data_IF_772485865744
#
_entry.id   IF_772485865744
#
_cell.length_a   1.000
_cell.length_b   1.000
_cell.length_c   1.000
_cell.angle_alpha   90.00
_cell.angle_beta   90.00
_cell.angle_gamma   90.00
#
_symmetry.space_group_name_H-M   'P 1'
#
loop_
_entity.id
_entity.type
_entity.pdbx_description
1 polymer ?
#
# COMPACT_ATOMS: atom_id res chain seq x y z
N UNK A 1 27.31 -24.13 -5.34
CA UNK A 1 26.11 -23.85 -5.26
C UNK A 1 26.24 -22.35 -5.45
N UNK A 2 25.04 -21.98 -6.88
CA UNK A 2 25.15 -20.59 -7.03
C UNK A 2 23.60 -20.42 -5.93
N UNK A 3 23.80 -19.93 -4.81
CA UNK A 3 22.60 -19.00 -3.89
C UNK A 3 21.70 -17.84 -4.94
N UNK A 4 20.70 -18.45 -4.94
CA UNK A 4 19.92 -17.64 -5.53
C UNK A 4 19.38 -15.83 -4.67
N UNK A 5 19.17 -15.29 -4.97
CA UNK A 5 19.36 -13.56 -4.56
C UNK A 5 18.43 -13.68 -4.04
N UNK A 6 17.99 -13.17 -2.86
CA UNK A 6 17.36 -12.88 -1.73
C UNK A 6 16.07 -11.93 -2.35
N UNK A 7 14.64 -12.19 -2.45
CA UNK A 7 13.69 -11.29 -2.71
C UNK A 7 13.49 -10.66 -1.73
N UNK A 8 12.52 -9.52 -2.19
CA UNK A 8 12.26 -7.89 -1.45
C UNK A 8 10.80 -8.84 -1.93
N UNK A 9 10.36 -9.33 -0.05
CA UNK A 9 9.09 -9.52 0.15
C UNK A 9 7.77 -8.33 0.54
N UNK A 10 9.10 -7.17 0.76
CA UNK A 10 8.14 -5.64 1.05
C UNK A 10 7.47 -5.36 0.00
N UNK A 11 7.65 -5.73 -1.57
CA UNK A 11 7.09 -5.18 -2.70
C UNK A 11 5.73 -6.26 -2.32
N UNK A 12 5.73 -7.56 -1.96
CA UNK A 12 4.30 -7.70 -2.33
C UNK A 12 3.28 -6.93 -1.37
N UNK A 13 3.76 -6.81 -0.18
CA UNK A 13 3.46 -5.71 0.87
C UNK A 13 2.48 -4.84 0.65
N UNK A 14 3.08 -3.86 -0.38
CA UNK A 14 3.44 -2.37 -0.86
C UNK A 14 2.17 -2.60 -1.64
N UNK A 15 2.23 -3.80 -2.79
CA UNK A 15 1.64 -3.84 -3.83
C UNK A 15 -0.15 -4.50 -3.03
N UNK A 16 -0.04 -4.71 -2.11
CA UNK A 16 -1.44 -5.22 -1.74
C UNK A 16 -2.13 -4.35 -0.58
N UNK A 17 -0.93 -3.14 -0.37
CA UNK A 17 -1.75 -1.78 0.49
C UNK A 17 -2.24 -1.30 -0.91
N UNK A 18 -1.47 -0.89 -1.54
CA UNK A 18 -2.03 -0.09 -2.60
C UNK A 18 -3.04 -0.48 -3.59
N UNK A 19 -3.71 -2.32 -3.38
CA UNK A 19 -4.49 -2.81 -4.00
C UNK A 19 -6.07 -3.29 -3.19
N UNK A 20 -5.81 -2.59 -2.10
CA UNK A 20 -6.98 -2.91 -0.68
C UNK A 20 -7.90 -2.02 -0.99
N UNK A 21 -7.56 -0.64 -1.05
CA UNK A 21 -8.48 -0.03 -0.85
C UNK A 21 -9.53 0.28 -2.20
N UNK A 22 -9.04 0.58 -3.34
CA UNK A 22 -9.78 0.26 -4.87
C UNK A 22 -10.60 -1.47 -4.84
N UNK A 23 -10.07 -2.26 -4.17
CA UNK A 23 -11.30 -3.47 -3.93
C UNK A 23 -11.88 -4.17 -2.85
N UNK A 24 -11.84 -3.09 -1.82
CA UNK A 24 -13.11 -3.36 -1.00
C UNK A 24 -13.76 -2.28 -0.78
N UNK A 25 -13.84 -1.00 -1.90
CA UNK A 25 -14.89 -0.06 -2.11
C UNK A 25 -15.55 -0.39 -3.51
N UNK A 26 -15.14 -0.99 -4.52
CA UNK A 26 -15.87 -1.82 -5.24
C UNK A 26 -16.62 -2.74 -4.97
N UNK A 27 -16.37 -3.72 -4.00
CA UNK A 27 -16.87 -4.80 -3.33
C UNK A 27 -18.17 -4.51 -2.45
N UNK A 28 -17.66 -3.43 -2.08
CA UNK A 28 -18.95 -2.96 -0.95
C UNK A 28 -20.21 -1.73 -2.06
N UNK A 29 -19.58 -1.69 -3.28
CA UNK A 29 -20.61 -1.16 -4.41
C UNK A 29 -21.39 -2.10 -5.03
N UNK A 30 -21.28 -3.64 -5.01
CA UNK A 30 -21.59 -4.36 -5.71
C UNK A 30 -22.37 -4.99 -4.22
N UNK A 31 -21.93 -4.99 -3.13
CA UNK A 31 -22.61 -6.15 -2.10
C UNK A 31 -22.72 -4.82 -0.54
N UNK A 32 -24.00 -5.53 -0.28
CA UNK A 32 -24.27 -4.64 0.67
C UNK A 32 -23.38 -5.07 2.13
N UNK A 33 -22.44 -3.98 2.31
CA UNK A 33 -21.58 -4.36 3.55
C UNK A 33 -22.34 -3.54 4.71
N UNK A 34 -22.23 -4.51 5.66
CA UNK A 34 -22.32 -4.04 7.29
C UNK A 34 -22.06 -3.13 7.85
N UNK A 35 -20.58 -2.04 7.36
CA UNK A 35 -20.07 -1.46 8.05
C UNK A 35 -20.27 0.06 7.50
N UNK A 36 -20.33 1.04 8.33
CA UNK A 36 -20.28 2.18 7.67
C UNK A 36 -19.29 2.69 6.98
N UNK A 37 -19.22 3.66 5.75
CA UNK A 37 -17.63 3.77 5.53
C UNK A 37 -16.79 4.57 6.47
N UNK A 38 -17.18 4.86 7.27
CA UNK A 38 -16.11 5.77 8.33
C UNK A 38 -15.30 4.42 8.77
N UNK A 39 -15.85 3.37 9.26
CA UNK A 39 -15.75 2.12 10.69
C UNK A 39 -14.89 1.51 8.90
N UNK A 40 -15.07 1.20 7.62
CA UNK A 40 -14.04 0.58 6.28
C UNK A 40 -12.75 1.34 6.85
N UNK A 41 -13.16 2.88 6.71
CA UNK A 41 -11.83 3.62 6.16
C UNK A 41 -10.59 3.35 7.92
N UNK A 42 -11.00 3.42 8.98
CA UNK A 42 -10.71 3.50 10.39
C UNK A 42 -10.03 1.67 10.15
N UNK A 43 -10.69 1.23 9.51
CA UNK A 43 -10.03 -0.41 9.78
C UNK A 43 -8.69 -0.72 8.74
N UNK A 44 -8.81 0.44 7.61
CA UNK A 44 -8.06 0.23 6.58
C UNK A 44 -6.88 1.10 7.23
N UNK A 45 -7.07 2.44 7.67
CA UNK A 45 -6.06 3.33 8.08
C UNK A 45 -5.21 1.91 9.17
N UNK A 46 -6.06 1.08 10.10
CA UNK A 46 -4.79 0.32 11.12
C UNK A 46 -4.28 -0.69 10.29
N UNK A 47 -5.20 -1.54 9.59
CA UNK A 47 -4.52 -2.50 8.39
C UNK A 47 -3.10 -2.02 7.63
N UNK A 48 -3.17 -0.94 7.15
CA UNK A 48 -2.37 -0.57 6.08
C UNK A 48 -1.40 0.36 6.98
N UNK A 49 -1.23 0.79 8.20
CA UNK A 49 -0.10 1.08 8.83
C UNK A 49 0.30 -0.20 9.54
N UNK A 50 -0.07 -1.00 9.70
CA UNK A 50 0.57 -2.21 10.36
C UNK A 50 1.30 -2.68 9.06
N UNK A 51 0.63 -2.86 7.80
CA UNK A 51 1.28 -3.38 6.63
C UNK A 51 2.59 -2.53 6.58
N UNK A 52 2.24 -1.24 6.63
CA UNK A 52 3.65 -0.43 6.20
C UNK A 52 4.68 -0.86 7.27
N UNK A 53 4.41 -1.30 8.51
CA UNK A 53 5.36 -0.57 9.24
C UNK A 53 6.05 -2.21 8.70
N UNK A 54 5.55 -3.28 8.33
CA UNK A 54 5.68 -4.53 8.61
C UNK A 54 7.00 -4.42 6.85
N UNK A 55 6.09 -3.92 6.05
CA UNK A 55 6.73 -3.76 5.19
C UNK A 55 8.31 -3.36 4.89
N UNK A 56 8.16 -1.86 5.90
CA UNK A 56 9.69 -1.28 5.87
C UNK A 56 10.59 -2.28 6.54
N UNK A 57 10.39 -3.12 7.71
CA UNK A 57 11.11 -3.88 8.33
C UNK A 57 11.45 -4.84 7.47
N UNK A 58 10.70 -5.59 6.76
CA UNK A 58 11.16 -6.58 5.63
C UNK A 58 12.50 -5.80 4.80
N UNK A 59 12.20 -5.00 4.22
CA UNK A 59 12.66 -3.76 3.18
C UNK A 59 14.02 -3.65 3.92
N UNK A 60 14.06 -3.47 4.92
CA UNK A 60 15.53 -2.97 5.90
C UNK A 60 16.40 -4.68 6.29
N UNK A 61 15.45 -5.59 6.04
CA UNK A 61 16.28 -6.74 6.37
C UNK A 61 16.82 -7.40 5.28
N UNK A 62 15.93 -7.00 4.03
CA UNK A 62 16.46 -7.05 2.33
C UNK A 62 17.53 -6.40 2.38
N UNK A 63 17.84 -5.24 2.69
CA UNK A 63 18.91 -4.56 2.30
C UNK A 63 20.01 -5.55 2.47
N UNK A 64 20.17 -5.14 3.96
CA UNK A 64 20.67 -6.18 4.78
C UNK A 64 21.36 -7.45 4.08
N UNK A 65 20.50 -8.46 3.57
CA UNK A 65 20.95 -9.60 2.90
C UNK A 65 21.57 -9.22 1.99
N UNK A 66 21.55 -8.15 1.03
CA UNK A 66 21.15 -8.15 -0.39
C UNK A 66 22.81 -7.56 -0.25
N UNK A 67 23.18 -6.63 0.78
CA UNK A 67 24.67 -6.43 0.95
C UNK A 67 25.73 -7.72 1.23
N UNK A 68 25.11 -8.83 1.52
CA UNK A 68 25.60 -9.45 1.83
C UNK A 68 25.92 -11.18 0.40
N UNK A 69 25.08 -10.61 -0.77
CA UNK A 69 25.35 -11.08 -1.54
C UNK A 69 25.53 -10.40 -2.62
N UNK A 70 25.57 -9.16 -2.85
CA UNK A 70 26.97 -8.43 -3.93
C UNK A 70 28.11 -8.34 -3.37
N UNK A 71 29.02 -8.40 -4.61
CA UNK A 71 30.27 -7.95 -4.98
C UNK A 71 30.56 -7.15 -3.28
N UNK A 72 32.09 -6.96 -2.88
CA UNK A 72 32.18 -5.91 -1.86
C UNK A 72 32.36 -4.17 -2.57
N UNK A 73 32.63 -4.37 -3.63
CA UNK A 73 32.58 -3.12 -4.39
C UNK A 73 31.28 -2.33 -4.47
N UNK A 74 29.78 -2.88 -4.55
CA UNK A 74 29.10 -2.26 -4.12
C UNK A 74 28.05 -2.55 -2.99
N UNK A 75 28.77 -3.16 -1.81
CA UNK A 75 28.66 -3.41 -0.67
C UNK A 75 28.05 -1.82 -0.02
N UNK A 76 29.54 -1.12 -0.57
CA UNK A 76 29.19 0.04 0.48
C UNK A 76 27.83 1.03 0.16
N UNK A 77 27.53 0.91 -1.36
CA UNK A 77 26.37 1.61 -1.53
C UNK A 77 24.52 0.95 -0.79
N UNK A 78 24.51 0.09 -0.66
CA UNK A 78 23.83 -0.87 -0.04
C UNK A 78 23.54 -0.82 1.14
N UNK A 79 24.98 -0.91 1.99
CA UNK A 79 24.82 -0.40 3.28
C UNK A 79 24.71 0.97 3.96
N UNK A 80 25.11 2.11 2.59
CA UNK A 80 24.77 3.44 2.94
C UNK A 80 23.15 3.61 2.69
N UNK A 81 22.25 2.74 2.31
CA UNK A 81 20.70 2.74 1.74
C UNK A 81 20.56 2.35 3.20
N UNK A 82 21.00 0.82 3.40
CA UNK A 82 20.54 0.40 4.88
C UNK A 82 20.34 1.31 6.08
N UNK A 83 21.87 2.57 6.25
CA UNK A 83 21.88 2.74 7.29
C UNK A 83 21.24 3.87 6.98
N UNK A 84 20.67 4.83 5.85
CA UNK A 84 19.53 5.70 5.73
C UNK A 84 18.05 5.13 6.71
N UNK A 85 18.09 4.14 6.17
CA UNK A 85 16.69 3.67 6.23
C UNK A 85 15.67 4.03 7.75
N UNK A 86 16.61 4.46 8.56
CA UNK A 86 16.13 5.17 9.70
C UNK A 86 14.56 6.10 9.46
N UNK A 87 14.95 6.84 8.51
CA UNK A 87 13.92 7.97 8.26
C UNK A 87 12.96 7.19 7.32
N UNK A 88 12.13 6.85 6.81
CA UNK A 88 11.71 5.43 6.37
C UNK A 88 10.64 4.57 7.09
N UNK A 89 11.51 4.45 8.44
CA UNK A 89 11.07 3.89 9.36
C UNK A 89 10.53 4.91 10.73
N UNK A 90 11.05 5.97 10.76
CA UNK A 90 10.38 7.01 11.16
C UNK A 90 9.28 7.25 10.64
N UNK A 91 9.09 7.52 9.39
CA UNK A 91 8.04 7.90 8.74
C UNK A 91 6.90 7.58 8.76
N UNK A 92 7.20 5.54 8.52
CA UNK A 92 6.17 4.41 8.42
C UNK A 92 5.49 4.76 9.93
N UNK A 93 6.37 4.78 11.20
CA UNK A 93 6.04 5.01 12.65
C UNK A 93 4.56 5.52 12.42
N UNK A 94 5.64 7.24 12.84
CA UNK A 94 4.37 8.18 12.85
C UNK A 94 3.22 8.45 11.47
N UNK A 95 3.82 8.49 10.26
CA UNK A 95 3.14 8.68 9.47
C UNK A 95 2.42 7.97 8.78
N UNK A 96 2.46 6.55 9.05
CA UNK A 96 1.88 5.53 8.21
C UNK A 96 0.41 5.63 7.80
N UNK A 97 -0.31 5.87 8.96
CA UNK A 97 -1.80 6.00 9.77
C UNK A 97 -2.43 6.87 8.25
N UNK A 98 -1.77 7.86 8.34
CA UNK A 98 -1.93 9.09 7.49
C UNK A 98 -1.99 8.99 5.87
N UNK A 99 -0.86 8.18 5.56
CA UNK A 99 -0.62 8.07 4.10
C UNK A 99 -1.63 6.98 3.93
N UNK A 100 -2.28 6.17 4.67
CA UNK A 100 -3.05 5.27 4.49
C UNK A 100 -4.39 5.96 4.35
N UNK A 101 -5.05 6.64 5.32
CA UNK A 101 -5.98 7.58 5.11
C UNK A 101 -6.27 8.51 3.98
N UNK A 102 -5.15 9.05 3.15
CA UNK A 102 -5.24 9.60 2.10
C UNK A 102 -5.28 8.94 1.41
N UNK A 103 -5.05 7.58 0.99
CA UNK A 103 -4.86 7.04 0.01
C UNK A 103 -6.41 6.34 0.03
N UNK A 104 -6.99 5.98 0.82
CA UNK A 104 -8.27 5.85 0.91
C UNK A 104 -9.36 6.65 0.50
N UNK A 105 -9.20 7.52 0.63
CA UNK A 105 -9.82 9.30 0.79
C UNK A 105 -9.60 9.37 -0.69
N UNK A 106 -8.84 9.06 -1.18
CA UNK A 106 -8.34 9.18 -2.57
C UNK A 106 -8.70 8.18 -3.37
N UNK A 107 -8.99 7.16 -3.20
CA UNK A 107 -9.71 6.19 -3.85
C UNK A 107 -11.18 6.14 -3.72
N UNK A 108 -11.85 6.73 -2.64
CA UNK A 108 -13.35 6.89 -2.65
C UNK A 108 -13.80 7.80 -3.20
N UNK A 109 -12.72 9.11 -3.07
CA UNK A 109 -13.73 10.37 -4.12
C UNK A 109 -13.36 9.77 -5.89
N UNK A 110 -12.42 9.47 -5.99
CA UNK A 110 -12.49 8.59 -7.30
C UNK A 110 -13.84 7.42 -7.67
N UNK A 111 -13.63 6.85 -7.32
CA UNK A 111 -15.14 5.95 -7.20
C UNK A 111 -16.48 6.42 -7.64
N UNK A 112 -16.81 7.24 -6.20
CA UNK A 112 -17.60 8.13 -6.21
C UNK A 112 -17.80 8.98 -7.27
N UNK A 113 -17.14 9.58 -8.02
CA UNK A 113 -17.07 10.39 -9.70
C UNK A 113 -17.39 8.86 -10.52
N UNK A 114 -16.73 8.03 -10.19
CA UNK A 114 -16.83 7.60 -11.79
C UNK A 114 -18.21 6.67 -11.42
N UNK A 115 -18.81 6.40 -10.23
CA UNK A 115 -20.09 5.89 -10.44
C UNK A 115 -20.80 6.83 -10.77
N UNK A 116 -21.22 8.01 -10.03
CA UNK A 116 -21.84 8.73 -10.63
C UNK A 116 -21.76 9.61 -12.11
N UNK A 117 -20.85 9.70 -12.86
CA UNK A 117 -20.61 9.66 -14.01
C UNK A 117 -21.26 8.71 -15.03
N UNK A 118 -20.92 6.99 -14.37
CA UNK A 118 -21.62 6.14 -15.11
C UNK A 118 -23.59 6.14 -14.65
N UNK A 119 -23.86 6.48 -13.46
CA UNK A 119 -25.46 6.68 -13.89
C UNK A 119 -25.48 7.74 -14.76
N UNK A 120 -25.02 8.69 -14.53
CA UNK A 120 -25.41 9.98 -15.15
C UNK A 120 -25.53 9.58 -17.12
N UNK A 121 -24.75 8.94 -16.98
CA UNK A 121 -24.24 8.32 -18.73
C UNK A 121 -25.68 7.32 -19.17
N UNK A 122 -26.18 6.63 -18.21
CA UNK A 122 -26.66 5.38 -18.04
C UNK A 122 -28.50 6.11 -18.16
N UNK A 123 -28.80 7.14 -17.17
CA UNK A 123 -29.84 7.75 -17.55
C UNK A 123 -29.96 8.76 -18.45
N UNK A 124 -28.98 9.14 -19.58
CA UNK A 124 -29.18 9.90 -20.73
C UNK A 124 -29.30 9.07 -22.09
N UNK A 125 -28.47 7.83 -21.21
CA UNK A 125 -28.63 6.61 -23.19
C UNK A 125 -30.47 6.35 -22.61
N UNK A 126 -31.09 6.06 -21.57
CA UNK A 126 -31.77 5.64 -21.68
C UNK A 126 -33.16 7.00 -21.36
N UNK A 127 -34.03 7.00 -22.51
CA UNK A 127 -34.97 8.48 -22.27
C UNK A 127 -36.13 7.45 -22.23
N UNK A 128 -36.95 8.03 -21.37
CA UNK A 128 -38.50 7.06 -20.74
C UNK A 128 -39.50 6.48 -22.23
#
# INVERSE_FOLDING_TARGET
MVSSPPFNYSLVLYAWWCLVPPLLLFLRHFKKFPLPNWATCFIYCLLGWATLLVAVEIRHDYLRELANFVPKEEQGAILEKWAADGGPKMMALFGGWLYSLVYFSMWWGVLTIFFALKKYILNKIKPN
#
